data_IF_644993153121
#
_entry.id   IF_644993153121
#
_cell.length_a   1.000
_cell.length_b   1.000
_cell.length_c   1.000
_cell.angle_alpha   90.00
_cell.angle_beta   90.00
_cell.angle_gamma   90.00
#
_symmetry.space_group_name_H-M   'P 1'
#
loop_
_entity.id
_entity.type
_entity.pdbx_description
1 polymer ?
#
# COMPACT_ATOMS: atom_id res chain seq x y z
N UNK A 1 -16.13 3.26 4.93
CA UNK A 1 -15.32 2.24 3.89
C UNK A 1 -13.88 2.08 4.75
N UNK A 2 -13.08 0.96 5.08
CA UNK A 2 -12.17 1.18 5.81
C UNK A 2 -10.95 0.93 4.62
N UNK A 3 -10.03 1.74 4.54
CA UNK A 3 -8.84 1.66 3.86
C UNK A 3 -7.48 0.68 4.22
N UNK A 4 -7.61 0.70 3.24
CA UNK A 4 -6.34 -0.83 3.15
C UNK A 4 -4.64 0.14 2.77
N UNK A 5 -3.85 0.18 4.35
CA UNK A 5 -3.01 0.62 3.71
C UNK A 5 -1.71 -1.01 3.91
N UNK A 6 -0.57 -0.58 3.11
CA UNK A 6 0.59 -1.90 3.09
C UNK A 6 1.48 -1.33 3.81
N UNK A 7 2.50 -1.98 5.00
CA UNK A 7 3.13 -1.30 5.35
C UNK A 7 4.47 -2.47 5.03
N UNK A 8 5.62 -2.24 5.84
CA UNK A 8 6.60 -2.77 5.76
C UNK A 8 7.01 -4.04 7.23
N UNK A 9 6.78 -4.78 7.53
CA UNK A 9 6.81 -6.02 8.39
C UNK A 9 8.42 -5.39 8.94
N UNK A 10 8.66 -5.23 9.79
CA UNK A 10 10.26 -4.76 10.50
C UNK A 10 10.38 -5.73 11.87
N UNK A 11 8.95 -6.49 12.72
CA UNK A 11 9.74 -7.63 13.63
C UNK A 11 7.69 -8.50 13.42
N UNK A 12 8.43 -9.50 14.01
CA UNK A 12 7.47 -10.64 14.17
C UNK A 12 7.26 -10.62 16.00
N UNK A 13 6.08 -10.62 16.12
CA UNK A 13 5.42 -11.36 17.43
C UNK A 13 5.17 -13.01 17.41
N UNK A 14 5.85 -13.03 18.21
CA UNK A 14 5.80 -15.23 18.40
C UNK A 14 5.55 -15.40 19.73
N UNK A 15 4.11 -15.96 19.86
CA UNK A 15 3.90 -16.72 21.14
C UNK A 15 3.59 -17.93 20.84
N UNK A 16 4.40 -18.81 21.88
CA UNK A 16 4.20 -20.48 21.80
C UNK A 16 4.48 -20.87 20.59
N UNK A 17 6.11 -20.50 19.89
CA UNK A 17 6.29 -20.67 18.69
C UNK A 17 5.03 -20.22 16.98
N UNK A 18 3.65 -19.30 17.39
CA UNK A 18 3.08 -18.80 16.85
C UNK A 18 3.12 -17.57 16.32
N UNK A 19 3.25 -17.13 15.29
CA UNK A 19 3.32 -15.51 15.22
C UNK A 19 1.77 -15.16 15.61
N UNK A 20 1.64 -14.34 16.06
CA UNK A 20 0.36 -13.99 16.50
C UNK A 20 -0.04 -12.02 16.10
N UNK A 21 1.42 -11.65 15.93
CA UNK A 21 1.04 -10.23 15.32
C UNK A 21 2.74 -9.56 14.69
N UNK A 22 2.34 -8.56 14.08
CA UNK A 22 3.64 -7.94 13.24
C UNK A 22 3.86 -6.51 13.81
N UNK A 23 4.91 -6.23 14.04
CA UNK A 23 5.69 -4.68 14.16
C UNK A 23 5.54 -4.20 12.93
N UNK A 24 4.63 -3.27 12.57
CA UNK A 24 4.99 -2.41 11.04
C UNK A 24 5.64 -1.25 10.90
N UNK A 25 5.92 -0.97 9.64
CA UNK A 25 6.82 0.51 9.21
C UNK A 25 6.14 1.14 8.31
N UNK A 26 5.85 2.26 7.41
CA UNK A 26 5.39 2.98 6.27
C UNK A 26 7.16 3.31 6.19
N UNK A 27 7.34 3.74 4.91
CA UNK A 27 8.44 4.03 4.34
C UNK A 27 8.78 5.31 5.27
N UNK A 28 7.84 6.24 5.35
CA UNK A 28 7.96 7.60 5.34
C UNK A 28 8.44 7.73 6.77
N UNK A 29 7.20 6.71 7.41
CA UNK A 29 7.72 6.74 9.16
C UNK A 29 9.04 7.03 10.45
N UNK A 30 9.76 7.28 10.66
CA UNK A 30 10.75 7.38 11.68
C UNK A 30 10.87 6.39 13.12
N UNK A 31 9.27 5.75 13.31
CA UNK A 31 9.06 4.69 14.48
C UNK A 31 8.10 3.92 13.94
N UNK A 32 8.37 2.76 14.08
CA UNK A 32 7.37 1.37 14.42
C UNK A 32 5.84 2.16 14.43
N UNK A 33 4.58 0.94 13.54
CA UNK A 33 3.45 1.81 13.99
C UNK A 33 3.08 0.99 15.40
N UNK A 34 2.38 2.02 15.81
CA UNK A 34 1.44 1.11 17.12
C UNK A 34 0.09 1.14 17.26
N UNK A 35 -0.27 -0.23 17.86
CA UNK A 35 -0.36 -1.22 18.26
C UNK A 35 0.34 -2.02 17.55
N UNK A 36 0.77 -3.09 17.65
CA UNK A 36 1.29 -4.22 16.34
C UNK A 36 0.22 -4.60 15.61
N UNK A 37 0.03 -5.15 14.37
CA UNK A 37 -0.65 -5.54 14.06
C UNK A 37 -1.21 -7.33 14.22
N UNK A 38 -2.64 -7.53 14.53
CA UNK A 38 -2.90 -8.61 14.63
C UNK A 38 -2.42 -9.64 13.45
N UNK A 39 -2.20 -10.53 13.08
CA UNK A 39 -2.08 -11.62 12.13
C UNK A 39 -3.68 -11.41 11.43
N UNK A 40 -4.89 -11.35 12.37
CA UNK A 40 -6.20 -11.54 11.84
C UNK A 40 -6.60 -10.32 10.96
N UNK A 41 -6.19 -9.15 10.69
CA UNK A 41 -6.68 -7.83 10.52
C UNK A 41 -5.39 -7.78 9.03
N UNK A 42 -4.58 -8.74 9.05
CA UNK A 42 -3.50 -9.02 7.62
C UNK A 42 -4.64 -9.45 6.62
N UNK A 43 -4.73 -8.49 5.57
CA UNK A 43 -5.78 -9.04 4.35
C UNK A 43 -5.02 -9.65 3.24
N UNK A 44 -3.33 -9.34 3.22
CA UNK A 44 -2.82 -9.89 2.25
C UNK A 44 -1.35 -9.87 1.93
N UNK A 45 -0.55 -10.22 1.28
CA UNK A 45 0.53 -9.73 1.08
C UNK A 45 1.42 -8.92 -0.40
N UNK A 46 1.96 -8.36 -1.14
CA UNK A 46 2.48 -7.84 -1.91
C UNK A 46 3.00 -8.89 -2.16
N UNK A 47 2.99 -9.61 -3.21
CA UNK A 47 3.75 -10.34 -4.26
C UNK A 47 4.12 -9.72 -5.36
N UNK A 48 4.12 -8.77 -6.39
CA UNK A 48 4.79 -8.19 -6.96
C UNK A 48 4.68 -6.91 -7.36
N UNK A 49 6.11 -6.10 -7.57
CA UNK A 49 6.17 -4.91 -7.73
C UNK A 49 6.42 -3.86 -8.60
N UNK A 50 6.18 -3.44 -9.40
CA UNK A 50 6.14 -2.52 -10.89
C UNK A 50 7.06 -1.60 -10.81
N UNK A 51 8.55 -1.53 -10.72
CA UNK A 51 8.99 -0.82 -10.46
C UNK A 51 9.07 0.73 -11.29
N UNK A 52 9.34 1.39 -11.66
CA UNK A 52 9.18 3.02 -12.60
C UNK A 52 7.90 3.31 -13.33
N UNK A 53 6.76 2.35 -12.89
CA UNK A 53 5.84 2.37 -13.72
C UNK A 53 5.13 4.38 -13.73
N UNK A 54 5.57 5.03 -12.34
CA UNK A 54 5.46 6.34 -12.60
C UNK A 54 6.34 6.77 -13.49
N UNK A 55 7.52 6.45 -13.57
CA UNK A 55 8.17 7.45 -14.49
C UNK A 55 8.12 7.04 -16.04
N UNK A 56 7.82 5.56 -16.19
CA UNK A 56 7.26 5.32 -18.04
C UNK A 56 5.47 6.33 -18.24
N UNK A 57 4.78 6.62 -16.94
CA UNK A 57 3.83 7.18 -17.32
C UNK A 57 4.03 8.61 -17.34
N UNK A 58 4.84 9.59 -17.27
CA UNK A 58 5.43 10.80 -17.69
C UNK A 58 6.35 10.78 -18.58
N UNK A 59 7.01 9.56 -19.36
CA UNK A 59 7.42 9.75 -20.43
C UNK A 59 6.30 9.73 -21.62
N UNK A 60 5.79 8.91 -20.88
CA UNK A 60 4.50 8.32 -22.21
C UNK A 60 3.38 9.85 -22.17
N UNK A 61 3.55 10.83 -21.10
CA UNK A 61 2.93 12.09 -21.00
C UNK A 61 3.46 12.77 -21.90
N UNK A 62 4.92 13.11 -21.63
CA UNK A 62 5.78 13.99 -22.82
C UNK A 62 5.61 13.74 -23.91
N UNK A 63 5.63 12.29 -24.25
CA UNK A 63 5.55 12.03 -25.97
C UNK A 63 3.80 11.80 -26.39
N UNK A 64 3.28 12.94 -25.32
CA UNK A 64 1.61 12.86 -26.17
C UNK A 64 0.93 12.25 -26.39
N UNK A 65 0.68 10.66 -25.16
CA UNK A 65 0.30 9.79 -25.15
C UNK A 65 -0.67 10.18 -23.70
N UNK A 66 -1.71 10.60 -23.69
CA UNK A 66 -2.24 10.52 -22.65
C UNK A 66 -3.42 9.47 -22.00
N UNK A 67 -2.84 8.78 -21.05
CA UNK A 67 -3.87 7.66 -20.55
C UNK A 67 -5.36 7.57 -20.83
N UNK A 68 -5.94 7.23 -21.27
CA UNK A 68 -7.73 7.54 -21.70
C UNK A 68 -7.74 7.02 -20.17
N UNK A 69 -8.00 7.92 -19.13
CA UNK A 69 -9.02 7.77 -18.19
C UNK A 69 -10.26 8.36 -18.70
N UNK A 70 -10.91 6.91 -18.93
CA UNK A 70 -12.25 6.74 -19.50
C UNK A 70 -13.03 7.29 -18.31
N UNK A 71 -13.69 8.46 -18.19
CA UNK A 71 -15.21 8.55 -17.20
C UNK A 71 -14.88 8.24 -16.08
N UNK A 72 -13.98 8.56 -14.80
CA UNK A 72 -14.88 9.03 -13.37
C UNK A 72 -15.82 10.01 -13.83
N UNK A 73 -17.07 9.02 -13.38
CA UNK A 73 -18.27 9.91 -13.39
C UNK A 73 -18.34 11.30 -12.08
N UNK A 74 -18.07 12.18 -12.72
CA UNK A 74 -18.12 13.07 -11.87
C UNK A 74 -19.65 13.42 -11.54
N UNK A 75 -20.02 12.71 -10.21
CA UNK A 75 -21.08 13.02 -9.75
C UNK A 75 -21.24 14.49 -9.05
N UNK A 76 -21.83 15.62 -10.24
CA UNK A 76 -22.31 16.99 -9.64
C UNK A 76 -22.70 16.89 -8.56
N UNK A 77 -21.73 17.99 -7.67
CA UNK A 77 -22.30 18.41 -6.26
C UNK A 77 -23.87 19.17 -6.97
N UNK A 78 -24.67 19.37 -6.10
CA UNK A 78 -25.47 19.95 -5.84
C UNK A 78 -26.37 19.59 -4.68
#
# INVERSE_FOLDING_TARGET
GGEYIVHRIIKLEVVNGTVVGYWTKGDANSFPDFPPVNKKDVKGKVAIVIPYLGGLSLVLRKAGFRLPLSSVPHSLGA
#
